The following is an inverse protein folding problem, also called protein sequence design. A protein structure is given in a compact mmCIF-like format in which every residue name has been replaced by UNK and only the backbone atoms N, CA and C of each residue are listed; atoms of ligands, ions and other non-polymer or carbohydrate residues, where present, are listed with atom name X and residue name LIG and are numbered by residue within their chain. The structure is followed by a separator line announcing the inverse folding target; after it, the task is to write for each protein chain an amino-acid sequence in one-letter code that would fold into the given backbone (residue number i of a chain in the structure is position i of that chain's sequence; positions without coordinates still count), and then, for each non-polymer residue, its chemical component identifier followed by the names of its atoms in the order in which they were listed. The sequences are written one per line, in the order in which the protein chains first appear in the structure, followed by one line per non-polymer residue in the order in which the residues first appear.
data_IF_266033913624
#
_entry.id   IF_266033913624
#
_cell.length_a   1.000
_cell.length_b   1.000
_cell.length_c   1.000
_cell.angle_alpha   90.00
_cell.angle_beta   90.00
_cell.angle_gamma   90.00
#
_symmetry.space_group_name_H-M   'P 1'
#
loop_
_entity.id
_entity.type
_entity.pdbx_description
1 polymer ?
#
# COMPACT_ATOMS: atom_id res chain seq x y z
N UNK A 1 4.97 -8.56 -14.03
CA UNK A 1 6.12 -9.85 -14.01
C UNK A 1 7.30 -8.55 -14.34
N UNK A 2 7.50 -7.72 -15.89
CA UNK A 2 8.50 -7.25 -16.66
C UNK A 2 8.94 -6.10 -15.69
N UNK A 3 8.53 -5.90 -14.68
CA UNK A 3 9.40 -4.96 -14.31
C UNK A 3 11.18 -4.80 -13.81
N UNK A 4 11.05 -5.89 -13.57
CA UNK A 4 12.50 -6.27 -13.27
C UNK A 4 13.29 -6.23 -14.63
N UNK A 5 12.82 -6.77 -15.76
CA UNK A 5 13.18 -6.41 -17.17
C UNK A 5 13.66 -5.33 -17.96
N UNK A 6 12.65 -4.63 -17.36
CA UNK A 6 13.10 -3.31 -18.44
C UNK A 6 13.86 -2.96 -17.46
N UNK A 7 14.12 -2.62 -15.71
CA UNK A 7 15.41 -2.00 -14.68
C UNK A 7 16.09 -2.37 -15.53
N UNK A 8 16.31 -3.71 -15.49
CA UNK A 8 17.69 -4.40 -16.12
C UNK A 8 17.88 -3.26 -17.27
N UNK A 9 16.95 -3.28 -18.19
CA UNK A 9 17.50 -3.10 -19.85
C UNK A 9 17.57 -1.58 -19.57
N UNK A 10 17.51 -1.00 -18.80
CA UNK A 10 17.60 0.56 -18.81
C UNK A 10 18.33 1.23 -17.27
N UNK A 11 19.14 -0.10 -17.23
CA UNK A 11 19.88 0.58 -15.85
C UNK A 11 19.40 1.01 -14.84
N UNK A 12 18.28 1.05 -14.21
CA UNK A 12 17.55 1.64 -13.24
C UNK A 12 16.81 0.96 -12.25
N UNK A 13 16.94 1.15 -11.02
CA UNK A 13 16.11 0.27 -9.84
C UNK A 13 14.81 0.36 -9.81
N UNK A 14 14.15 -1.19 -9.48
CA UNK A 14 12.68 -1.16 -9.43
C UNK A 14 12.34 -0.88 -8.24
N UNK A 15 11.37 -0.98 -7.22
CA UNK A 15 10.42 -0.96 -6.32
C UNK A 15 9.06 -1.71 -6.13
N UNK A 16 8.85 -2.75 -6.11
CA UNK A 16 7.66 -3.81 -6.39
C UNK A 16 6.64 -3.42 -4.86
N UNK A 17 5.59 -3.27 -5.61
CA UNK A 17 4.45 -2.90 -4.17
C UNK A 17 3.94 -4.55 -3.87
N UNK A 18 3.60 -3.84 -2.62
CA UNK A 18 3.24 -5.39 -2.14
C UNK A 18 2.62 -5.00 -0.72
N UNK A 19 1.78 -5.78 -0.58
CA UNK A 19 1.05 -5.58 1.00
C UNK A 19 0.68 -6.67 1.69
N UNK A 20 1.78 -7.95 1.37
CA UNK A 20 2.26 -9.02 2.62
C UNK A 20 3.75 -9.32 1.84
N UNK A 21 4.08 -10.22 2.70
CA UNK A 21 5.54 -11.09 2.92
C UNK A 21 5.21 -12.21 1.95
N UNK A 22 4.20 -13.16 1.59
CA UNK A 22 3.92 -13.64 0.69
C UNK A 22 3.26 -13.04 -0.66
N UNK A 23 3.36 -12.35 -0.99
CA UNK A 23 3.01 -11.72 -2.17
C UNK A 23 4.02 -11.43 -2.79
N UNK A 24 5.63 -10.91 -1.71
CA UNK A 24 6.81 -10.39 -2.18
C UNK A 24 7.28 -11.53 -2.55
N UNK A 25 7.17 -13.00 -2.17
CA UNK A 25 7.76 -13.91 -2.12
C UNK A 25 7.41 -14.82 -3.61
N UNK A 26 5.98 -14.43 -3.93
CA UNK A 26 5.87 -14.98 -5.31
C UNK A 26 6.35 -14.30 -6.36
N UNK A 27 6.17 -13.58 -6.14
CA UNK A 27 6.50 -12.13 -7.52
C UNK A 27 8.58 -12.23 -7.47
N UNK A 28 8.70 -12.48 -6.76
CA UNK A 28 10.49 -12.66 -6.40
C UNK A 28 10.58 -13.86 -6.48
N UNK A 29 10.02 -15.31 -6.55
CA UNK A 29 10.19 -16.36 -7.18
C UNK A 29 9.77 -16.33 -8.95
N UNK A 30 8.92 -15.90 -9.19
CA UNK A 30 8.35 -15.69 -10.68
C UNK A 30 8.79 -14.72 -11.57
N UNK A 31 9.63 -13.75 -11.30
CA UNK A 31 9.86 -12.85 -11.95
C UNK A 31 11.14 -11.71 -11.53
N UNK A 32 11.59 -11.28 -10.07
CA UNK A 32 12.46 -10.47 -9.31
C UNK A 32 13.71 -11.25 -9.39
N UNK A 33 14.14 -12.49 -8.99
CA UNK A 33 15.08 -13.16 -8.47
C UNK A 33 16.22 -13.05 -9.79
N UNK A 34 15.94 -12.96 -10.52
CA UNK A 34 16.58 -12.64 -12.17
C UNK A 34 17.48 -11.07 -12.46
N UNK A 35 16.51 -10.28 -11.42
CA UNK A 35 17.45 -9.35 -11.52
C UNK A 35 17.47 -8.58 -10.18
N UNK A 36 18.06 -9.30 -9.55
CA UNK A 36 18.13 -8.72 -7.76
C UNK A 36 18.82 -7.28 -7.28
N UNK A 37 19.93 -7.60 -8.45
CA UNK A 37 20.80 -5.96 -8.84
C UNK A 37 19.95 -4.85 -8.84
N UNK A 38 18.69 -4.94 -9.77
CA UNK A 38 18.09 -3.35 -9.75
C UNK A 38 17.64 -3.58 -8.59
N UNK A 39 17.23 -4.51 -7.72
CA UNK A 39 16.11 -3.99 -6.87
C UNK A 39 16.64 -3.02 -5.73
N UNK A 40 15.82 -1.70 -5.60
CA UNK A 40 16.13 -0.94 -4.98
C UNK A 40 15.36 -0.55 -3.49
N UNK A 41 14.44 -1.31 -3.54
CA UNK A 41 13.82 -1.59 -2.15
C UNK A 41 11.81 -2.34 -2.50
N UNK A 42 11.88 -2.22 -1.17
CA UNK A 42 9.79 -3.23 -1.47
C UNK A 42 9.26 -2.06 -1.03
N UNK A 43 8.13 -2.07 -1.69
CA UNK A 43 7.21 -0.91 -0.78
C UNK A 43 6.22 -1.45 -0.58
N UNK A 44 6.05 -2.32 0.66
CA UNK A 44 5.00 -2.03 1.73
C UNK A 44 3.57 -1.19 1.93
N UNK A 45 2.87 -1.80 0.78
CA UNK A 45 1.27 -0.81 0.92
C UNK A 45 0.36 -1.69 2.11
N UNK A 46 0.13 -0.36 3.15
CA UNK A 46 -0.87 -1.37 4.31
C UNK A 46 -2.25 -1.16 3.69
N UNK A 47 -2.84 -2.16 3.36
CA UNK A 47 -4.08 -2.69 2.48
C UNK A 47 -5.27 -1.99 3.90
N UNK A 48 -5.45 -1.19 4.95
CA UNK A 48 -6.06 -0.93 5.51
C UNK A 48 -6.30 0.14 5.48
N UNK A 49 -4.71 0.68 5.41
CA UNK A 49 -4.48 2.24 5.38
C UNK A 49 -4.37 3.05 4.08
N UNK A 50 -4.05 2.21 2.70
CA UNK A 50 -3.20 2.69 1.72
C UNK A 50 -5.20 2.99 1.00
N UNK A 51 -4.65 4.30 -0.03
CA UNK A 51 -6.17 4.85 -0.70
C UNK A 51 -6.14 3.85 -1.96
N UNK A 52 -7.36 4.11 -2.23
CA UNK A 52 -7.53 3.63 -4.24
C UNK A 52 -7.55 1.79 -3.39
N UNK A 53 -7.27 1.46 -4.72
CA UNK A 53 -7.02 -0.21 -5.13
C UNK A 53 -5.51 -0.58 -3.93
N UNK A 54 -6.11 -1.66 -2.83
CA UNK A 54 -4.63 -2.24 -2.00
C UNK A 54 -4.96 -3.73 -2.52
N UNK A 55 -3.94 -4.25 -1.83
CA UNK A 55 -3.52 -5.41 -1.34
C UNK A 55 -4.87 -6.39 -0.23
N UNK A 56 -5.63 -5.48 0.03
CA UNK A 56 -6.20 -6.60 1.23
C UNK A 56 -6.80 -7.60 0.56
N UNK A 57 -6.30 -9.19 0.84
CA UNK A 57 -6.87 -10.42 0.03
C UNK A 57 -8.18 -10.70 0.35
N UNK A 58 -8.76 -11.52 -0.10
CA UNK A 58 -10.42 -11.49 -0.05
C UNK A 58 -10.37 -12.82 1.03
N UNK A 59 -9.73 -12.99 1.65
CA UNK A 59 -9.63 -13.94 2.93
C UNK A 59 -9.45 -13.05 4.59
N UNK A 60 -8.83 -11.45 4.01
CA UNK A 60 -9.06 -10.77 5.18
C UNK A 60 -9.91 -9.99 5.78
N UNK A 61 -10.35 -9.78 6.34
CA UNK A 61 -11.51 -9.02 6.92
C UNK A 61 -11.38 -7.47 7.37
N UNK A 62 -12.05 -6.52 6.47
CA UNK A 62 -11.45 -5.16 6.26
C UNK A 62 -11.60 -4.37 7.34
N UNK A 63 -12.70 -4.95 8.67
CA UNK A 63 -13.25 -4.40 9.76
C UNK A 63 -11.99 -4.63 10.72
N UNK A 64 -11.29 -5.70 10.32
CA UNK A 64 -9.94 -6.05 11.51
C UNK A 64 -8.60 -5.47 10.76
N UNK A 65 -8.32 -4.72 11.38
CA UNK A 65 -7.14 -4.23 10.89
C UNK A 65 -5.91 -4.60 11.27
N UNK A 66 -5.03 -5.13 10.90
CA UNK A 66 -3.59 -6.06 11.50
C UNK A 66 -2.84 -4.99 11.44
N UNK A 67 -1.74 -4.83 12.64
CA UNK A 67 -0.80 -3.58 12.90
C UNK A 67 -0.14 -4.14 12.00
N UNK A 68 0.67 -3.16 11.05
CA UNK A 68 1.56 -2.94 10.37
C UNK A 68 3.38 -3.53 10.69
N UNK A 69 2.90 -3.22 12.20
CA UNK A 69 4.67 -3.83 12.49
C UNK A 69 4.64 -5.46 12.21
N UNK A 70 3.68 -6.06 12.60
CA UNK A 70 3.88 -7.71 12.34
C UNK A 70 4.02 -8.08 11.05
N UNK A 71 3.59 -7.46 9.86
CA UNK A 71 3.61 -7.69 8.65
C UNK A 71 5.22 -7.20 8.25
N UNK A 72 5.67 -6.18 8.35
CA UNK A 72 7.11 -5.96 8.17
C UNK A 72 7.82 -6.96 8.93
N UNK A 73 7.66 -6.63 10.19
CA UNK A 73 8.47 -8.15 10.59
C UNK A 73 9.05 -9.22 10.04
N UNK A 74 7.17 -9.64 9.58
CA UNK A 74 7.48 -11.11 8.45
C UNK A 74 8.39 -10.75 7.09
N UNK A 75 7.76 -9.43 6.63
CA UNK A 75 8.54 -9.37 5.54
C UNK A 75 10.07 -8.72 5.37
N UNK A 76 10.36 -8.51 6.67
CA UNK A 76 12.08 -9.01 6.92
C UNK A 76 12.65 -10.00 7.28
N UNK A 77 11.64 -10.44 7.89
CA UNK A 77 12.23 -12.23 7.84
C UNK A 77 12.44 -12.94 6.68
N UNK A 78 11.40 -12.37 5.43
CA UNK A 78 11.14 -12.99 4.09
C UNK A 78 12.46 -12.48 3.77
N UNK A 79 12.86 -11.23 3.80
CA UNK A 79 13.69 -10.51 2.65
C UNK A 79 15.06 -11.23 3.12
N UNK A 80 15.44 -11.70 4.40
CA UNK A 80 16.57 -11.86 5.41
C UNK A 80 16.98 -13.77 4.35
N UNK A 81 15.94 -14.23 4.55
CA UNK A 81 16.10 -15.61 4.15
C UNK A 81 16.35 -15.98 2.61
N UNK A 82 15.81 -14.91 1.65
CA UNK A 82 16.12 -14.82 0.38
C UNK A 82 17.66 -13.62 0.91
N UNK A 83 18.42 -13.68 1.19
CA UNK A 83 19.40 -12.78 1.69
C UNK A 83 19.53 -11.17 1.08
N UNK A 84 18.25 -10.73 1.42
CA UNK A 84 17.73 -9.50 0.72
C UNK A 84 17.54 -8.48 2.38
N UNK A 85 18.36 -8.92 3.13
CA UNK A 85 18.55 -8.12 4.55
C UNK A 85 18.96 -6.62 4.79
N UNK A 86 19.49 -6.16 3.35
CA UNK A 86 19.93 -4.57 3.55
C UNK A 86 19.12 -3.92 2.55
N UNK A 87 18.14 -4.60 1.83
CA UNK A 87 17.07 -4.08 1.15
C UNK A 87 16.01 -3.37 1.61
N UNK A 88 15.79 -1.59 1.33
CA UNK A 88 14.98 -1.04 2.15
C UNK A 88 13.53 -1.14 2.20
N UNK A 89 12.57 -1.41 2.99
CA UNK A 89 11.43 -1.65 2.98
C UNK A 89 10.98 0.05 2.82
N UNK A 90 9.77 0.53 2.34
CA UNK A 90 9.30 1.43 1.98
C UNK A 90 7.75 1.35 2.64
N UNK A 91 7.62 1.91 3.76
CA UNK A 91 6.09 1.56 3.98
C UNK A 91 5.18 2.72 3.39
N UNK A 92 4.18 2.74 3.12
CA UNK A 92 3.24 3.01 2.25
C UNK A 92 1.77 3.01 2.49
N UNK A 93 0.96 4.04 3.32
CA UNK A 93 -0.34 4.33 3.65
C UNK A 93 -0.42 4.21 5.13
N UNK A 94 -1.25 5.34 5.53
CA UNK A 94 -1.31 5.84 6.62
C UNK A 94 -0.42 7.30 6.98
N UNK A 95 0.66 7.57 6.25
CA UNK A 95 2.11 7.78 6.44
C UNK A 95 1.06 9.40 6.77
N UNK A 96 1.00 10.34 7.77
CA UNK A 96 1.51 11.57 7.88
C UNK A 96 2.44 12.09 8.48
N UNK A 97 2.41 11.62 9.93
CA UNK A 97 3.87 12.46 10.06
C UNK A 97 4.75 11.32 11.08
N UNK A 98 6.19 11.55 10.37
CA UNK A 98 7.14 10.65 10.89
C UNK A 98 7.11 10.18 12.59
N UNK A 99 6.38 11.19 13.36
CA UNK A 99 6.73 10.78 15.16
C UNK A 99 5.88 9.93 15.14
N UNK A 100 4.58 9.49 14.62
CA UNK A 100 3.80 8.68 14.66
C UNK A 100 4.30 7.40 14.52
N UNK A 101 5.82 6.75 13.88
CA UNK A 101 6.55 6.24 13.51
C UNK A 101 7.16 5.79 14.34
N UNK A 102 8.21 6.38 14.94
CA UNK A 102 9.25 6.91 15.52
C UNK A 102 9.86 5.33 15.94
N UNK A 103 9.04 5.25 16.62
CA UNK A 103 9.46 3.02 16.42
C UNK A 103 9.90 1.87 15.65
N UNK A 104 9.38 2.44 14.74
CA UNK A 104 9.83 1.88 13.54
C UNK A 104 10.99 1.95 12.89
N UNK A 105 11.76 3.45 13.07
CA UNK A 105 12.98 3.92 12.88
C UNK A 105 14.00 3.08 13.61
N UNK A 106 15.54 2.60 12.92
CA UNK A 106 16.45 1.99 13.99
C UNK A 106 15.97 0.76 14.63
N UNK A 107 15.11 0.20 14.09
CA UNK A 107 14.27 -1.31 14.76
C UNK A 107 14.63 -2.26 13.99
N UNK A 108 15.85 -3.00 15.21
CA UNK A 108 16.26 -4.24 14.66
C UNK A 108 15.49 -5.46 14.11
N UNK A 109 13.87 -5.49 14.39
CA UNK A 109 13.40 -6.21 13.67
C UNK A 109 12.82 -6.16 11.91
N UNK A 110 12.55 -4.97 12.11
CA UNK A 110 12.11 -4.23 10.79
C UNK A 110 13.29 -3.72 9.94
N UNK A 111 14.53 -3.20 10.38
CA UNK A 111 15.74 -2.95 10.17
C UNK A 111 15.89 -1.49 8.79
N UNK A 112 16.51 -1.80 7.73
CA UNK A 112 16.33 -0.27 6.57
C UNK A 112 15.00 -0.04 6.75
N UNK A 113 14.36 1.38 7.00
CA UNK A 113 12.91 1.46 6.60
C UNK A 113 12.76 3.04 5.65
N UNK A 114 11.97 3.15 4.86
CA UNK A 114 11.86 4.54 4.71
C UNK A 114 10.10 4.66 4.61
N UNK A 115 9.92 6.30 4.28
CA UNK A 115 8.18 6.34 4.44
C UNK A 115 8.13 6.74 3.17
N UNK A 116 6.86 6.44 2.64
CA UNK A 116 6.18 6.92 1.18
C UNK A 116 4.59 8.14 1.75
N UNK A 117 4.59 9.37 1.47
CA UNK A 117 3.51 10.29 1.66
C UNK A 117 2.66 10.34 0.57
N UNK A 118 1.14 9.75 0.39
CA UNK A 118 0.77 10.04 -0.25
C UNK A 118 -0.10 11.29 -0.36
N UNK A 119 -1.12 10.97 0.52
CA UNK A 119 -2.18 12.46 0.82
C UNK A 119 -1.25 13.73 1.50
N UNK A 120 -0.65 13.63 2.32
CA UNK A 120 0.22 15.20 2.63
C UNK A 120 0.17 15.61 1.74
N UNK A 121 1.58 15.78 0.85
CA UNK A 121 1.84 16.14 -0.23
C UNK A 121 0.53 16.77 -0.81
N UNK A 122 -0.56 16.09 -1.23
CA UNK A 122 -1.42 16.82 -1.97
C UNK A 122 -2.11 17.90 -1.16
N UNK A 123 -2.04 18.69 -0.08
CA UNK A 123 -2.41 19.77 0.65
C UNK A 123 -1.78 20.38 0.77
N UNK A 124 -0.36 20.69 -0.14
CA UNK A 124 0.29 21.50 0.28
C UNK A 124 0.36 22.40 -0.65
N UNK A 125 0.76 23.78 -0.57
CA UNK A 125 0.49 25.21 -1.28
C UNK A 125 0.64 24.73 -2.88
N UNK A 126 2.13 24.07 -3.37
CA UNK A 126 2.83 23.22 -4.37
C UNK A 126 1.57 22.74 -5.47
N UNK A 127 0.90 21.76 -4.32
CA UNK A 127 0.07 20.83 -5.28
C UNK A 127 -1.29 21.32 -6.25
N UNK A 128 -0.85 21.17 -7.51
CA UNK A 128 -2.06 21.48 -8.19
C UNK A 128 -3.79 21.17 -7.96
N UNK A 129 -3.60 20.69 -6.65
CA UNK A 129 -5.16 20.55 -6.62
C UNK A 129 -5.82 21.20 -6.00
N UNK A 130 -7.11 22.00 -6.31
CA UNK A 130 -7.79 23.24 -6.08
C UNK A 130 -8.37 23.02 -4.17
N UNK A 131 -7.92 24.22 -4.09
CA UNK A 131 -8.18 24.97 -3.08
C UNK A 131 -9.36 23.59 -2.04
N UNK A 132 -10.90 24.40 -2.74
CA UNK A 132 -11.75 23.75 -2.72
C UNK A 132 -11.26 21.94 -2.23
N UNK A 133 -11.16 21.35 -2.67
CA UNK A 133 -10.55 19.70 -2.35
C UNK A 133 -9.66 20.09 -1.64
N UNK A 134 -8.22 20.98 -1.23
CA UNK A 134 -7.55 20.89 -0.26
C UNK A 134 -8.22 21.11 1.16
N UNK A 135 -9.53 21.68 1.51
CA UNK A 135 -10.51 22.06 2.22
C UNK A 135 -11.08 20.96 2.56
N UNK A 136 -11.37 20.25 2.18
CA UNK A 136 -12.38 18.75 1.88
C UNK A 136 -11.81 17.99 2.84
N UNK A 137 -10.64 17.73 2.03
CA UNK A 137 -9.50 16.73 2.34
C UNK A 137 -9.08 16.59 3.69
N UNK A 138 -8.83 18.18 4.50
CA UNK A 138 -8.13 18.79 5.80
C UNK A 138 -9.74 18.56 6.96
N UNK A 139 -10.79 18.59 6.28
CA UNK A 139 -11.93 17.85 7.39
C UNK A 139 -12.44 16.09 7.24
N UNK A 140 -11.87 15.80 6.31
CA UNK A 140 -11.53 14.45 6.46
C UNK A 140 -11.69 13.50 8.00
N UNK A 141 -12.41 12.48 8.36
CA UNK A 141 -12.31 12.15 9.85
C UNK A 141 -12.26 10.66 9.58
N UNK A 142 -12.40 10.00 11.01
CA UNK A 142 -12.12 8.29 11.28
C UNK A 142 -14.08 8.47 10.71
N UNK A 143 -14.42 7.18 9.87
CA UNK A 143 -15.21 7.05 9.22
C UNK A 143 -15.26 7.33 7.92
N UNK A 144 -14.95 8.28 7.61
CA UNK A 144 -15.19 9.03 5.99
C UNK A 144 -14.32 8.84 5.02
N UNK A 145 -13.25 7.60 5.38
CA UNK A 145 -12.75 6.81 4.47
C UNK A 145 -13.39 5.17 4.42
N UNK A 146 -14.19 4.44 3.44
CA UNK A 146 -14.63 3.75 3.45
C UNK A 146 -14.04 2.46 2.49
N UNK A 147 -13.52 1.18 3.31
CA UNK A 147 -12.52 -0.02 2.41
C UNK A 147 -13.60 -0.85 2.12
N UNK A 148 -13.68 -1.15 0.79
CA UNK A 148 -14.73 -1.83 0.35
C UNK A 148 -14.49 -2.42 -0.96
N UNK A 149 -15.70 -3.44 -1.69
CA UNK A 149 -15.60 -3.88 -2.92
C UNK A 149 -16.38 -2.88 -4.08
N UNK A 150 -16.20 -1.74 -4.51
CA UNK A 150 -16.94 -0.79 -5.17
C UNK A 150 -16.74 -0.95 -6.81
N UNK A 151 -14.58 -1.52 -6.51
CA UNK A 151 -14.00 -1.18 -8.09
C UNK A 151 -15.21 -3.19 -8.33
N UNK A 152 -15.30 -3.18 -9.84
CA UNK A 152 -15.59 -3.70 -11.21
C UNK A 152 -14.73 -5.13 -10.85
N UNK A 153 -13.41 -4.83 -10.79
CA UNK A 153 -12.56 -5.92 -10.46
C UNK A 153 -12.78 -6.94 -9.53
N UNK A 154 -13.24 -6.55 -8.45
CA UNK A 154 -13.82 -7.11 -7.00
C UNK A 154 -12.96 -7.49 -5.89
N UNK A 155 -11.65 -6.28 -6.24
CA UNK A 155 -10.64 -6.25 -5.61
C UNK A 155 -11.16 -4.86 -4.04
N UNK A 156 -10.63 -5.25 -3.09
CA UNK A 156 -10.85 -4.22 -2.08
C UNK A 156 -10.43 -2.73 -2.58
N UNK A 157 -10.95 -1.64 -2.41
CA UNK A 157 -10.62 0.10 -2.72
C UNK A 157 -11.05 0.83 -1.02
N UNK A 158 -10.01 1.23 -0.90
CA UNK A 158 -10.31 2.83 0.02
C UNK A 158 -10.65 4.13 -0.63
N UNK A 159 -11.61 4.86 -0.38
CA UNK A 159 -11.85 5.92 -0.65
C UNK A 159 -12.72 6.79 0.30
N UNK A 160 -13.01 8.30 -0.25
CA UNK A 160 -13.40 8.76 1.23
C UNK A 160 -14.84 8.89 0.23
N UNK A 161 -16.09 9.00 1.47
CA UNK A 161 -17.06 8.45 1.54
C UNK A 161 -17.67 9.82 0.40
N UNK A 162 -18.45 9.68 -0.54
CA UNK A 162 -19.25 10.89 -1.14
C UNK A 162 -20.48 10.10 -1.58
N UNK A 163 -21.46 11.00 -2.26
CA UNK A 163 -22.72 10.77 -2.95
C UNK A 163 -22.85 9.61 -4.23
N UNK A 164 -22.10 9.44 -4.80
CA UNK A 164 -22.01 8.58 -5.71
C UNK A 164 -21.43 7.67 -5.05
N UNK A 165 -20.24 7.15 -3.96
CA UNK A 165 -20.14 6.11 -3.64
C UNK A 165 -20.60 5.50 -2.68
N UNK A 166 -21.67 6.56 -2.06
CA UNK A 166 -23.08 5.98 -1.37
C UNK A 166 -24.14 5.52 -2.12
N UNK A 167 -24.24 5.77 -3.19
CA UNK A 167 -25.33 5.44 -4.53
C UNK A 167 -24.46 3.91 -5.07
N UNK A 168 -23.26 4.08 -5.16
CA UNK A 168 -22.98 2.68 -5.74
C UNK A 168 -23.04 1.31 -4.39
N UNK A 169 -22.62 1.78 -3.47
CA UNK A 169 -23.45 0.49 -2.13
C UNK A 169 -24.45 0.44 -2.48
N UNK A 170 -25.75 1.50 -2.30
CA UNK A 170 -26.56 0.88 -2.16
C UNK A 170 -26.76 0.06 -3.13
N UNK A 171 -26.78 0.56 -4.56
CA UNK A 171 -27.23 -0.53 -5.66
C UNK A 171 -26.81 -1.93 -5.96
N UNK A 172 -25.59 -1.82 -5.29
CA UNK A 172 -24.64 -3.64 -5.08
C UNK A 172 -25.53 -4.12 -3.77
N UNK A 173 -26.12 -3.44 -2.68
CA UNK A 173 -27.28 -4.38 -2.18
C UNK A 173 -28.51 -5.20 -3.17
N UNK A 174 -28.23 -4.49 -4.02
CA UNK A 174 -29.78 -5.18 -4.92
C UNK A 174 -29.13 -5.63 -5.77
N UNK A 175 -27.89 -6.24 -6.62
CA UNK A 175 -27.41 -6.83 -7.40
C UNK A 175 -27.37 -8.25 -6.97
N UNK A 176 -27.48 -9.32 -8.63
CA UNK A 176 -27.48 -10.71 -7.70
C UNK A 176 -26.25 -10.71 -8.26
N UNK A 177 -25.12 -11.40 -7.21
CA UNK A 177 -24.10 -12.02 -8.34
C UNK A 177 -23.79 -12.70 -9.37
N UNK A 178 -23.43 -12.37 -10.32
CA UNK A 178 -22.97 -13.21 -11.34
C UNK A 178 -22.68 -14.66 -10.43
N UNK A 179 -22.90 -15.80 -11.14
CA UNK A 179 -22.30 -17.17 -10.98
C UNK A 179 -21.50 -17.31 -11.94
#
# INVERSE_FOLDING_TARGET
YHLGELASKFGVYYYPIVSSARAFQVLWKRAYSNFREFLGGVVYEDPWLAGGHNGLSNAEDPLKPQKPYERLVELRKTLRNLGLEETPIILAGGIWSLKEWEDYIDNPDIGKIAFQFGTRPMITKESPISDAWKKLMMQVKKGDVILQKFSPTGFFSSAIKNTFLERLIERKQGEVAFK
#
